data_IF_798797754008
#
_entry.id   IF_798797754008
#
_cell.length_a   1.000
_cell.length_b   1.000
_cell.length_c   1.000
_cell.angle_alpha   90.00
_cell.angle_beta   90.00
_cell.angle_gamma   90.00
#
_symmetry.space_group_name_H-M   'P 1'
#
loop_
_entity.id
_entity.type
_entity.pdbx_description
1 polymer ?
#
# COMPACT_ATOMS: atom_id res chain seq x y z
N UNK A 1 21.19 -6.18 -1.71
CA UNK A 1 21.13 -4.62 -0.37
C UNK A 1 18.99 -5.22 -0.99
N UNK A 2 18.75 -5.20 -2.17
CA UNK A 2 17.48 -5.73 -2.11
C UNK A 2 16.37 -6.76 -1.68
N UNK A 3 17.76 -7.64 -1.37
CA UNK A 3 17.19 -9.22 -1.05
C UNK A 3 16.95 -8.89 0.38
N UNK A 4 17.66 -8.38 1.47
CA UNK A 4 17.37 -8.20 2.69
C UNK A 4 16.13 -7.73 2.88
N UNK A 5 15.95 -6.37 2.21
CA UNK A 5 14.17 -5.94 2.22
C UNK A 5 13.39 -6.46 2.37
N UNK A 6 13.57 -7.18 1.21
CA UNK A 6 12.49 -8.18 1.06
C UNK A 6 11.98 -8.92 1.90
N UNK A 7 12.88 -9.90 2.38
CA UNK A 7 12.81 -10.54 4.10
C UNK A 7 12.26 -9.96 4.77
N UNK A 8 12.62 -8.56 5.32
CA UNK A 8 12.15 -8.14 6.43
C UNK A 8 10.71 -7.32 6.01
N UNK A 9 9.90 -7.13 4.94
CA UNK A 9 8.64 -7.07 4.36
C UNK A 9 7.57 -8.06 5.03
N UNK A 10 8.64 -9.88 4.46
CA UNK A 10 8.37 -10.89 4.77
C UNK A 10 7.64 -10.95 6.25
N UNK A 11 9.33 -10.68 6.92
CA UNK A 11 9.19 -11.07 8.30
C UNK A 11 7.86 -10.29 9.23
N UNK A 12 7.57 -8.52 8.21
CA UNK A 12 6.77 -7.89 9.11
C UNK A 12 5.39 -8.01 8.73
N UNK A 13 5.27 -9.21 7.95
CA UNK A 13 3.58 -9.50 7.56
C UNK A 13 3.46 -10.72 8.38
N UNK A 14 4.13 -11.60 8.74
CA UNK A 14 4.33 -12.74 9.23
C UNK A 14 3.72 -12.66 10.43
N UNK A 15 4.66 -11.35 11.04
CA UNK A 15 4.53 -11.13 12.53
C UNK A 15 2.97 -9.95 13.30
N UNK A 16 2.48 -9.21 11.77
CA UNK A 16 0.94 -8.49 12.28
C UNK A 16 0.06 -9.61 11.42
N UNK A 17 0.45 -10.41 10.89
CA UNK A 17 -1.05 -10.92 10.17
C UNK A 17 -1.11 -10.13 8.80
N UNK A 18 -1.95 -11.09 7.89
CA UNK A 18 -2.14 -10.84 6.36
C UNK A 18 -3.03 -9.59 6.66
N UNK A 19 -3.92 -9.61 7.12
CA UNK A 19 -4.81 -8.41 6.70
C UNK A 19 -4.33 -6.86 7.64
N UNK A 20 -3.96 -7.55 8.66
CA UNK A 20 -2.97 -5.86 9.14
C UNK A 20 -1.86 -5.53 8.66
N UNK A 21 -1.44 -6.27 8.12
CA UNK A 21 -0.19 -5.98 7.17
C UNK A 21 -0.82 -5.95 5.62
N UNK A 22 -1.90 -5.62 4.84
CA UNK A 22 -1.80 -5.40 3.99
C UNK A 22 -2.80 -4.03 4.70
N UNK A 23 -3.52 -3.54 5.12
CA UNK A 23 -4.02 -2.65 5.80
C UNK A 23 -2.57 -1.46 5.80
N UNK A 24 -1.82 -1.32 6.27
CA UNK A 24 -0.71 -0.97 6.48
C UNK A 24 -0.23 -0.23 4.92
N UNK A 25 0.16 -1.57 4.46
CA UNK A 25 0.42 -1.32 3.08
C UNK A 25 -0.03 -0.64 2.14
N UNK A 26 -1.65 -0.38 2.06
CA UNK A 26 -2.48 0.21 1.49
C UNK A 26 -2.99 1.65 1.78
N UNK A 27 -2.36 1.66 3.51
CA UNK A 27 -2.45 3.15 3.81
C UNK A 27 -0.87 3.86 3.49
N UNK A 28 0.11 3.04 3.44
CA UNK A 28 1.42 3.35 3.08
C UNK A 28 1.34 3.72 1.34
N UNK A 29 0.86 2.94 0.69
CA UNK A 29 0.48 3.48 -0.75
C UNK A 29 -0.31 3.99 -1.32
N UNK A 30 -1.44 4.93 -0.20
CA UNK A 30 -2.04 5.64 -0.74
C UNK A 30 -1.56 7.10 -0.41
N UNK A 31 -0.73 7.22 0.41
CA UNK A 31 -0.19 8.12 1.24
C UNK A 31 0.82 8.82 -0.12
N UNK A 32 1.37 7.60 -0.42
CA UNK A 32 2.95 7.93 -1.61
C UNK A 32 1.65 8.30 -3.02
N UNK A 33 0.70 7.69 -3.47
CA UNK A 33 0.28 8.10 -4.49
C UNK A 33 -0.66 9.79 -3.88
N UNK A 34 -1.42 10.14 -3.10
CA UNK A 34 -1.25 11.34 -2.92
C UNK A 34 -0.06 12.43 -2.79
N UNK A 35 0.96 12.12 -2.10
CA UNK A 35 2.17 12.43 -2.54
C UNK A 35 2.81 12.46 -3.64
N UNK A 36 2.83 11.84 -5.09
CA UNK A 36 3.30 11.86 -6.26
C UNK A 36 2.04 12.72 -7.11
N UNK A 37 0.97 12.87 -6.80
CA UNK A 37 0.26 13.30 -7.07
C UNK A 37 -0.52 12.80 -8.65
N UNK A 38 -0.67 11.13 -8.77
CA UNK A 38 -0.91 10.28 -9.46
C UNK A 38 -1.76 9.02 -8.67
N UNK A 39 -2.18 8.41 -9.59
CA UNK A 39 -2.68 7.06 -9.02
C UNK A 39 -1.45 6.05 -9.61
N UNK A 40 -1.38 5.42 -8.53
CA UNK A 40 -0.50 3.69 -8.87
C UNK A 40 -0.94 3.02 -9.33
N UNK A 41 -0.48 2.19 -10.01
CA UNK A 41 -0.58 0.67 -10.85
C UNK A 41 0.50 -0.02 -10.64
N UNK A 42 0.40 -0.86 -10.49
CA UNK A 42 1.37 -2.31 -10.59
C UNK A 42 0.74 -3.37 -11.03
N UNK A 43 1.88 -3.98 -11.98
CA UNK A 43 1.14 -5.12 -12.60
C UNK A 43 2.83 -6.52 -12.33
N UNK A 44 1.92 -7.51 -12.11
CA UNK A 44 3.07 -8.81 -12.31
C UNK A 44 2.48 -9.67 -13.03
N UNK A 45 3.65 -10.88 -13.17
CA UNK A 45 2.75 -12.12 -13.45
C UNK A 45 1.62 -12.88 -12.45
N UNK A 46 1.42 -12.82 -11.25
CA UNK A 46 0.12 -13.27 -10.59
C UNK A 46 -0.59 -12.26 -10.37
N UNK A 47 -0.55 -11.07 -11.13
CA UNK A 47 -1.91 -9.88 -11.10
C UNK A 47 -1.71 -8.49 -10.84
N UNK A 48 -2.49 -7.69 -10.53
CA UNK A 48 -2.23 -6.16 -10.37
C UNK A 48 -3.00 -5.76 -9.43
N UNK A 49 -2.30 -4.27 -9.18
CA UNK A 49 -2.84 -3.77 -7.99
C UNK A 49 -2.98 -2.13 -8.54
N UNK A 50 -4.10 -1.90 -8.15
CA UNK A 50 -4.91 -0.36 -8.48
C UNK A 50 -5.04 0.55 -7.54
N UNK A 51 -3.95 1.73 -7.31
CA UNK A 51 -4.23 2.76 -5.86
C UNK A 51 -5.05 3.84 -6.41
N UNK A 52 -6.52 3.90 -6.11
CA UNK A 52 -6.73 5.26 -6.44
C UNK A 52 -6.79 6.15 -5.58
N UNK A 53 -6.20 7.42 -6.06
CA UNK A 53 -6.23 8.90 -4.96
C UNK A 53 -8.09 9.49 -4.72
N UNK A 54 -8.21 9.43 -3.79
CA UNK A 54 -9.94 10.17 -3.71
C UNK A 54 -9.05 11.20 -2.45
N UNK A 55 -9.59 12.16 -3.27
CA UNK A 55 -9.89 13.53 -1.91
C UNK A 55 -11.35 13.36 -1.22
N UNK A 56 -11.03 12.92 0.34
CA UNK A 56 -12.74 12.91 0.82
C UNK A 56 -13.05 14.22 1.28
N UNK A 57 -13.61 14.78 0.80
CA UNK A 57 -14.05 16.24 1.49
C UNK A 57 -14.25 16.11 3.38
N UNK A 58 -13.75 17.34 3.81
CA UNK A 58 -13.82 17.96 5.38
C UNK A 58 -15.79 17.28 5.58
N UNK A 59 -16.52 17.28 4.99
CA UNK A 59 -18.12 17.18 5.55
C UNK A 59 -18.59 16.03 5.73
N UNK A 60 -17.66 15.24 4.01
CA UNK A 60 -17.92 13.55 4.10
C UNK A 60 -16.92 12.93 5.30
N UNK A 61 -16.18 13.16 6.05
CA UNK A 61 -15.33 12.53 7.15
C UNK A 61 -16.20 12.56 9.16
N UNK A 62 -16.25 11.63 8.94
CA UNK A 62 -17.30 10.96 10.12
C UNK A 62 -16.14 11.39 11.44
#
# INVERSE_FOLDING_TARGET
>A
MSHQFGEQIVAAIEQLGPKEAASRMARALIVLAHSSGSDIEFSCDQGELVVKRRTIPLEAKH
#
